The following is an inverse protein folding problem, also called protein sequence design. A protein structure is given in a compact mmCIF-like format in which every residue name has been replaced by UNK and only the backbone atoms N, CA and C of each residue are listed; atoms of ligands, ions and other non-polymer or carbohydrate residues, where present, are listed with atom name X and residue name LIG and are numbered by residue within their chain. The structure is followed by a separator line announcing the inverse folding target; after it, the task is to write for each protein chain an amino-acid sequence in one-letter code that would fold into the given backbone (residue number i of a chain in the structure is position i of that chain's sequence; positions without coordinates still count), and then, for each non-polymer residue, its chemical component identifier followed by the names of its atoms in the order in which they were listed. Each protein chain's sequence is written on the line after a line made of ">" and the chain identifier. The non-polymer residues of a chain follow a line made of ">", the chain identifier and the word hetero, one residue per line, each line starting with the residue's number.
data_IF_971054151907
#
_entry.id   IF_971054151907
#
_cell.length_a   1.000
_cell.length_b   1.000
_cell.length_c   1.000
_cell.angle_alpha   90.00
_cell.angle_beta   90.00
_cell.angle_gamma   90.00
#
_symmetry.space_group_name_H-M   'P 1'
#
loop_
_entity.id
_entity.type
_entity.pdbx_description
1 polymer ?
#
# COMPACT_ATOMS: atom_id res chain seq x y z
N UNK A 1 -18.87 15.36 -13.23
CA UNK A 1 -17.87 16.14 -12.86
C UNK A 1 -17.15 14.57 -12.45
N UNK A 2 -15.69 14.73 -12.82
CA UNK A 2 -14.77 13.78 -12.77
C UNK A 2 -14.37 14.21 -11.26
N UNK A 3 -15.33 13.13 -10.16
CA UNK A 3 -14.58 13.27 -8.44
C UNK A 3 -13.53 12.90 -8.45
N UNK A 4 -12.35 13.83 -8.42
CA UNK A 4 -11.17 13.52 -7.82
C UNK A 4 -10.93 12.75 -6.31
N UNK A 5 -10.13 11.75 -6.97
CA UNK A 5 -9.75 10.51 -5.99
C UNK A 5 -9.61 11.38 -4.07
N UNK A 6 -9.84 10.81 -3.12
CA UNK A 6 -9.82 11.41 -1.73
C UNK A 6 -8.18 11.51 -1.57
N UNK A 7 -7.13 12.13 -0.93
CA UNK A 7 -5.84 12.01 -0.40
C UNK A 7 -5.83 10.75 0.16
N UNK A 8 -6.67 9.97 0.90
CA UNK A 8 -6.35 9.10 1.58
C UNK A 8 -6.48 7.67 0.28
N UNK A 9 -6.81 8.00 -0.72
CA UNK A 9 -7.51 6.50 -1.97
C UNK A 9 -5.78 7.03 -2.44
N UNK A 10 -5.05 8.05 -2.93
CA UNK A 10 -3.79 7.97 -3.31
C UNK A 10 -3.07 7.97 -2.20
N UNK A 11 -2.51 8.28 -0.86
CA UNK A 11 -1.70 7.69 -0.51
C UNK A 11 -1.59 6.30 -0.08
N UNK A 12 -2.84 5.87 0.00
CA UNK A 12 -3.13 4.37 0.07
C UNK A 12 -2.48 3.45 -1.54
N UNK A 13 -3.11 3.74 -2.74
CA UNK A 13 -2.50 3.74 -3.66
C UNK A 13 -1.21 3.60 -3.84
N UNK A 14 -0.70 4.98 -4.07
CA UNK A 14 1.23 5.00 -3.86
C UNK A 14 2.05 4.14 -2.88
N UNK A 15 1.69 4.09 -1.72
CA UNK A 15 2.11 3.21 -0.63
C UNK A 15 1.70 1.50 -1.15
N UNK A 16 0.34 0.88 -1.60
CA UNK A 16 0.53 -0.38 -2.36
C UNK A 16 1.53 -0.75 -3.26
N UNK A 17 2.00 0.02 -4.21
CA UNK A 17 2.60 0.25 -4.90
C UNK A 17 4.20 0.15 -4.74
N UNK A 18 4.74 1.57 -3.92
CA UNK A 18 6.13 1.12 -3.47
C UNK A 18 6.43 0.12 -2.70
N UNK A 19 5.17 -0.12 -1.73
CA UNK A 19 5.23 -1.93 -1.02
C UNK A 19 5.55 -2.95 -1.79
N UNK A 20 4.81 -3.24 -3.37
CA UNK A 20 4.93 -4.61 -4.18
C UNK A 20 5.99 -4.29 -4.56
N UNK A 21 6.69 -2.91 -4.88
CA UNK A 21 8.17 -2.68 -5.62
C UNK A 21 8.95 -3.49 -4.59
N UNK A 22 9.12 -3.04 -3.23
CA UNK A 22 10.01 -3.57 -2.38
C UNK A 22 9.94 -5.05 -1.77
N UNK A 23 8.48 -5.37 -1.59
CA UNK A 23 8.49 -6.78 -1.75
C UNK A 23 8.77 -8.12 -2.75
N UNK A 24 8.84 -7.34 -4.08
CA UNK A 24 9.34 -8.60 -5.03
C UNK A 24 10.92 -8.40 -4.71
N UNK A 25 11.81 -7.04 -4.53
CA UNK A 25 13.25 -6.80 -4.23
C UNK A 25 13.64 -7.47 -3.09
N UNK A 26 12.93 -7.62 -1.90
CA UNK A 26 12.97 -8.18 -0.79
C UNK A 26 12.73 -9.98 -0.77
N UNK A 27 11.81 -10.21 -1.65
CA UNK A 27 11.81 -11.59 -1.85
C UNK A 27 12.83 -12.22 -2.76
N UNK A 28 13.27 -11.79 -3.93
CA UNK A 28 14.84 -12.00 -4.55
C UNK A 28 15.77 -12.53 -3.75
N UNK A 29 15.70 -11.30 -2.64
CA UNK A 29 16.89 -10.94 -1.74
C UNK A 29 17.30 -12.33 -0.87
N UNK A 30 15.64 -12.39 -0.12
CA UNK A 30 15.63 -13.77 0.49
C UNK A 30 15.85 -14.89 -0.12
N UNK A 31 15.77 -15.25 -1.05
CA UNK A 31 15.69 -16.56 -1.96
C UNK A 31 17.62 -16.37 -2.34
N UNK A 32 18.25 -15.60 -1.95
CA UNK A 32 19.17 -15.41 -2.36
C UNK A 32 20.39 -15.63 -0.63
N UNK A 33 19.62 -15.61 0.32
CA UNK A 33 20.09 -16.11 1.65
C UNK A 33 20.36 -15.03 2.58
N UNK A 34 19.75 -13.60 1.80
CA UNK A 34 19.81 -12.58 2.79
C UNK A 34 19.00 -12.37 3.98
N UNK A 35 19.36 -11.89 5.07
CA UNK A 35 18.50 -11.17 6.04
C UNK A 35 17.74 -10.24 5.84
N UNK A 36 18.17 -9.66 5.56
CA UNK A 36 17.67 -8.07 4.94
C UNK A 36 16.67 -8.27 4.39
N UNK A 37 16.79 -9.40 2.68
CA UNK A 37 15.52 -9.52 1.86
C UNK A 37 14.35 -9.62 2.91
N UNK A 38 14.60 -11.12 3.95
CA UNK A 38 13.52 -11.45 4.38
C UNK A 38 12.68 -10.40 5.54
N UNK A 39 13.56 -9.23 6.30
CA UNK A 39 12.88 -8.15 6.83
C UNK A 39 12.27 -7.41 5.93
N UNK A 40 13.10 -7.16 4.94
CA UNK A 40 12.23 -6.34 3.85
C UNK A 40 10.88 -7.25 3.28
N UNK A 41 10.84 -8.28 2.79
CA UNK A 41 9.49 -8.95 2.79
C UNK A 41 8.22 -8.56 3.71
N UNK A 42 8.66 -9.16 5.01
CA UNK A 42 7.40 -8.91 5.86
C UNK A 42 7.55 -7.22 6.07
N UNK A 43 8.37 -6.29 6.07
CA UNK A 43 7.81 -4.75 6.21
C UNK A 43 7.13 -4.31 5.05
N UNK A 44 7.27 -4.55 4.04
CA UNK A 44 6.68 -4.56 2.24
C UNK A 44 5.34 -5.33 2.26
N UNK A 45 5.13 -6.18 2.96
CA UNK A 45 3.83 -6.97 3.50
C UNK A 45 3.25 -6.02 4.26
N UNK A 46 3.41 -5.56 5.16
CA UNK A 46 2.73 -5.35 6.59
C UNK A 46 2.41 -3.97 5.53
N UNK A 47 3.51 -2.80 5.13
CA UNK A 47 3.09 -1.47 4.45
C UNK A 47 1.81 -1.47 3.18
N UNK A 48 2.36 -2.79 2.48
CA UNK A 48 0.96 -3.06 1.47
C UNK A 48 -0.56 -2.71 2.07
N UNK A 49 -0.25 -3.77 2.96
CA UNK A 49 -1.80 -4.47 3.65
C UNK A 49 -2.24 -2.61 4.99
N UNK A 50 -1.30 -2.28 4.85
CA UNK A 50 -1.81 -0.59 5.47
C UNK A 50 -2.24 0.27 4.57
N UNK A 51 -1.12 0.36 3.41
CA UNK A 51 -1.74 0.74 2.53
C UNK A 51 -3.00 0.89 1.59
N UNK A 52 -3.63 -0.60 1.75
CA UNK A 52 -5.05 -1.27 1.45
C UNK A 52 -5.91 -0.24 2.51
N UNK A 53 -5.61 -0.55 3.59
CA UNK A 53 -6.42 0.19 4.81
C UNK A 53 -6.78 1.71 4.24
N UNK A 54 -5.72 2.06 4.44
CA UNK A 54 -5.82 3.41 4.16
C UNK A 54 -6.63 3.91 2.55
N UNK A 55 -6.15 3.16 1.96
CA UNK A 55 -7.14 3.34 0.11
C UNK A 55 -8.31 3.11 0.76
N UNK A 56 -9.41 2.00 1.22
CA UNK A 56 -10.22 1.88 1.80
C UNK A 56 -11.08 3.18 2.80
N UNK A 57 -10.27 3.47 3.98
CA UNK A 57 -10.45 4.22 4.70
C UNK A 57 -11.06 5.65 3.98
N UNK A 58 -9.97 5.96 2.88
CA UNK A 58 -9.99 7.26 1.95
C UNK A 58 -11.12 7.26 1.08
N UNK A 59 -11.65 5.96 0.37
CA UNK A 59 -12.83 5.78 -0.26
C UNK A 59 -14.12 5.96 0.78
N UNK A 60 -14.03 5.23 1.78
CA UNK A 60 -15.39 5.68 2.20
C UNK A 60 -16.21 6.94 3.12
N UNK A 61 -14.43 7.54 3.33
CA UNK A 61 -14.70 8.90 3.75
C UNK A 61 -15.28 9.94 3.32
N UNK A 62 -14.66 9.56 1.92
CA UNK A 62 -15.52 10.21 0.84
C UNK A 62 -16.64 9.92 0.14
N UNK A 63 -17.12 8.85 0.44
CA UNK A 63 -18.29 8.23 -0.03
C UNK A 63 -19.50 8.89 1.12
N UNK A 64 -18.91 9.04 2.26
CA UNK A 64 -19.68 9.75 3.55
C UNK A 64 -20.18 11.35 3.18
N UNK A 65 -18.84 12.07 3.18
CA UNK A 65 -19.00 13.53 2.76
C UNK A 65 -19.82 13.33 1.49
N UNK A 66 -19.94 12.74 0.30
CA UNK A 66 -20.03 13.13 -0.94
C UNK A 66 -22.29 12.82 -0.57
N UNK A 67 -22.70 12.46 0.45
CA UNK A 67 -24.17 12.11 0.42
C UNK A 67 -24.41 10.99 0.19
N UNK A 68 -24.11 9.72 0.25
CA UNK A 68 -24.05 8.57 0.25
C UNK A 68 -24.45 7.87 1.58
#
# INVERSE_FOLDING_TARGET
>A
MLRRSSGGEIAGAVLIVLASIVLLIGAFAAGAGSVYGMLGVIVAFAAGITGLGVHIAGREARLRRDGN
#
